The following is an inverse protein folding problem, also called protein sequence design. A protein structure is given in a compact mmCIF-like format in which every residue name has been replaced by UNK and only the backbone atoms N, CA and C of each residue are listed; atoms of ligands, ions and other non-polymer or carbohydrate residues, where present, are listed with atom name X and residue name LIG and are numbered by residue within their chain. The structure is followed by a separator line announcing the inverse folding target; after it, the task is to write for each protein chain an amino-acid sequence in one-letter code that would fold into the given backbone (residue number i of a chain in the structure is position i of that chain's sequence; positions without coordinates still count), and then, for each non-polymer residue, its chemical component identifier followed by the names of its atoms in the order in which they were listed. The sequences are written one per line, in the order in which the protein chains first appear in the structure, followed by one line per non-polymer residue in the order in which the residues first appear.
data_IF_244607690777
#
_entry.id   IF_244607690777
#
_cell.length_a   1.000
_cell.length_b   1.000
_cell.length_c   1.000
_cell.angle_alpha   90.00
_cell.angle_beta   90.00
_cell.angle_gamma   90.00
#
_symmetry.space_group_name_H-M   'P 1'
#
loop_
_entity.id
_entity.type
_entity.pdbx_description
1 polymer ?
#
# COMPACT_ATOMS: atom_id res chain seq x y z
N UNK A 1 -2.91 42.77 -6.93
CA UNK A 1 -2.34 41.89 -5.62
C UNK A 1 -2.91 40.31 -5.63
N UNK A 2 -1.93 39.38 -6.34
CA UNK A 2 -2.78 37.79 -6.46
C UNK A 2 -2.76 37.22 -4.94
N UNK A 3 -3.73 36.77 -4.71
CA UNK A 3 -3.71 35.45 -3.55
C UNK A 3 -2.46 35.21 -3.46
N UNK A 4 -2.03 35.13 -2.22
CA UNK A 4 -0.68 34.41 -1.66
C UNK A 4 0.47 35.22 -2.19
N UNK A 5 0.09 36.43 -2.63
CA UNK A 5 1.27 37.33 -2.53
C UNK A 5 1.43 38.40 -1.13
N UNK A 6 2.34 38.53 -0.46
CA UNK A 6 2.53 39.75 0.54
C UNK A 6 3.04 40.51 -0.30
N UNK A 7 2.14 41.91 0.07
CA UNK A 7 2.64 43.30 0.10
C UNK A 7 4.34 43.72 1.08
N UNK A 8 5.29 44.29 0.47
CA UNK A 8 5.79 44.85 1.67
C UNK A 8 6.38 45.97 1.25
N UNK A 9 6.91 46.80 2.63
CA UNK A 9 7.51 48.16 1.91
C UNK A 9 6.34 49.14 2.09
N UNK A 10 5.12 48.67 2.65
CA UNK A 10 4.40 50.07 2.07
C UNK A 10 2.96 49.69 3.37
N UNK A 11 2.41 50.79 3.64
CA UNK A 11 1.41 50.86 5.48
C UNK A 11 0.32 50.29 4.51
N UNK A 12 -0.13 50.91 3.71
CA UNK A 12 -1.81 50.41 3.68
C UNK A 12 -1.82 50.61 2.08
N UNK A 13 -2.30 49.70 1.49
CA UNK A 13 -3.22 49.59 0.03
C UNK A 13 -4.18 49.06 0.04
N UNK A 14 -5.33 50.33 -0.98
CA UNK A 14 -6.92 49.99 -0.99
C UNK A 14 -6.47 49.19 -2.81
N UNK A 15 -7.70 48.41 -2.62
CA UNK A 15 -8.36 47.65 -4.23
C UNK A 15 -9.36 47.18 -3.79
N UNK A 16 -10.16 46.39 -5.37
CA UNK A 16 -11.02 46.33 -5.44
C UNK A 16 -10.72 44.34 -5.31
N UNK A 17 -11.50 43.79 -4.99
CA UNK A 17 -11.57 42.18 -5.13
C UNK A 17 -12.22 41.43 -6.81
N UNK A 18 -11.31 41.59 -7.63
CA UNK A 18 -11.77 41.09 -9.21
C UNK A 18 -11.57 39.66 -9.45
N UNK A 19 -11.07 38.57 -8.71
CA UNK A 19 -11.43 37.28 -8.95
C UNK A 19 -11.71 36.42 -7.03
N UNK A 20 -12.48 35.93 -6.99
CA UNK A 20 -12.21 35.70 -5.91
C UNK A 20 -12.58 34.06 -6.04
N UNK A 21 -12.26 33.75 -4.75
CA UNK A 21 -12.29 31.52 -4.66
C UNK A 21 -11.62 31.10 -5.78
N UNK A 22 -12.14 29.90 -6.76
CA UNK A 22 -11.20 29.26 -8.21
C UNK A 22 -11.20 30.08 -8.95
N UNK A 23 -11.24 30.96 -9.25
CA UNK A 23 -11.59 32.10 -10.24
C UNK A 23 -10.21 32.82 -10.26
N UNK A 24 -9.79 33.08 -8.80
CA UNK A 24 -7.75 32.79 -8.63
C UNK A 24 -6.98 32.53 -9.22
N UNK A 25 -5.86 33.12 -9.84
CA UNK A 25 -4.86 32.86 -10.42
C UNK A 25 -4.37 32.03 -10.02
N UNK A 26 -4.16 31.83 -8.56
CA UNK A 26 -3.62 30.91 -7.73
C UNK A 26 -4.09 29.27 -7.86
N UNK A 27 -5.42 29.37 -7.38
CA UNK A 27 -6.21 28.62 -7.62
C UNK A 27 -6.33 27.66 -9.04
N UNK A 28 -6.43 28.61 -9.65
CA UNK A 28 -6.41 27.73 -11.16
C UNK A 28 -5.27 27.03 -11.68
N UNK A 29 -3.82 27.42 -10.86
CA UNK A 29 -2.74 26.90 -11.10
C UNK A 29 -2.70 25.75 -10.29
N UNK A 30 -3.30 25.50 -8.87
CA UNK A 30 -3.64 24.34 -8.32
C UNK A 30 -4.43 23.37 -9.12
N UNK A 31 -4.14 22.37 -9.45
CA UNK A 31 -4.16 21.28 -10.05
C UNK A 31 -5.32 20.72 -9.28
N UNK A 32 -6.47 21.02 -9.92
CA UNK A 32 -8.13 20.56 -9.82
C UNK A 32 -8.06 19.00 -9.77
N UNK A 33 -7.30 18.28 -10.45
CA UNK A 33 -6.63 16.57 -10.25
C UNK A 33 -5.37 16.61 -9.38
N UNK A 34 -5.15 16.57 -8.17
CA UNK A 34 -4.46 15.87 -6.97
C UNK A 34 -4.09 14.90 -7.95
N UNK A 35 -3.08 14.31 -8.84
CA UNK A 35 -2.31 13.48 -9.15
C UNK A 35 -1.77 12.53 -7.89
N UNK A 36 -2.40 11.68 -7.27
CA UNK A 36 -1.69 10.54 -6.17
C UNK A 36 -0.13 10.16 -6.98
N UNK A 37 0.63 10.83 -5.90
CA UNK A 37 2.24 10.19 -6.38
C UNK A 37 2.49 9.09 -5.85
N UNK A 38 2.47 7.70 -6.94
CA UNK A 38 2.64 6.46 -6.52
C UNK A 38 4.44 6.25 -6.60
N UNK A 39 4.64 5.91 -5.93
CA UNK A 39 6.62 5.44 -5.33
C UNK A 39 6.77 4.83 -6.41
N UNK A 40 8.28 4.89 -6.71
CA UNK A 40 8.55 3.26 -7.54
C UNK A 40 8.85 2.11 -6.93
N UNK A 41 9.04 2.44 -4.94
CA UNK A 41 8.63 1.23 -4.57
C UNK A 41 7.43 0.70 -3.94
N UNK A 42 6.27 1.27 -4.33
CA UNK A 42 5.20 0.88 -4.47
C UNK A 42 4.74 0.12 -4.87
N UNK A 43 5.58 0.22 -6.41
CA UNK A 43 5.08 -0.78 -7.59
C UNK A 43 5.71 -1.98 -7.63
N UNK A 44 7.11 -1.59 -6.85
CA UNK A 44 8.27 -3.12 -6.75
C UNK A 44 7.30 -4.25 -5.80
N UNK A 45 6.96 -3.53 -4.63
CA UNK A 45 6.06 -4.42 -3.61
C UNK A 45 5.06 -5.16 -4.02
N UNK A 46 4.36 -4.16 -4.75
CA UNK A 46 2.64 -4.96 -5.42
C UNK A 46 3.44 -5.74 -6.46
N UNK A 47 4.69 -5.77 -7.12
CA UNK A 47 4.99 -7.01 -7.84
C UNK A 47 5.69 -8.15 -7.27
N UNK A 48 5.90 -7.80 -6.05
CA UNK A 48 6.92 -8.99 -5.05
C UNK A 48 5.31 -9.47 -4.40
N UNK A 49 4.72 -9.17 -4.08
CA UNK A 49 3.13 -9.62 -3.51
C UNK A 49 2.49 -10.46 -4.44
N UNK A 50 2.60 -9.91 -6.25
CA UNK A 50 1.89 -10.83 -7.42
C UNK A 50 2.71 -11.88 -7.63
N UNK A 51 3.91 -12.05 -7.25
CA UNK A 51 5.37 -13.12 -7.17
C UNK A 51 4.74 -14.27 -6.19
N UNK A 52 4.83 -13.44 -4.88
CA UNK A 52 4.48 -14.51 -3.99
C UNK A 52 2.73 -14.95 -4.47
N UNK A 53 2.10 -14.57 -4.70
CA UNK A 53 0.42 -14.86 -4.39
C UNK A 53 0.43 -16.17 -5.48
N UNK A 54 1.45 -16.35 -6.73
CA UNK A 54 1.38 -16.85 -7.73
C UNK A 54 2.23 -18.40 -7.89
N UNK A 55 3.08 -17.95 -6.64
CA UNK A 55 4.35 -19.11 -6.31
C UNK A 55 2.97 -19.93 -5.33
N UNK A 56 2.14 -19.23 -4.55
CA UNK A 56 1.39 -19.79 -3.47
C UNK A 56 0.05 -20.92 -4.36
N UNK A 57 -0.31 -20.26 -5.09
CA UNK A 57 -0.91 -20.73 -6.33
C UNK A 57 -0.84 -22.16 -6.74
N UNK A 58 0.19 -21.95 -7.53
CA UNK A 58 1.07 -22.89 -8.40
C UNK A 58 1.67 -23.80 -7.31
N UNK A 59 2.18 -24.13 -5.98
CA UNK A 59 2.33 -25.13 -4.77
C UNK A 59 1.27 -25.66 -4.42
N UNK A 60 -0.06 -25.21 -4.17
CA UNK A 60 -1.36 -25.10 -4.18
C UNK A 60 -1.74 -26.29 -4.84
N UNK A 61 -1.90 -26.13 -6.12
CA UNK A 61 -2.34 -26.37 -7.31
C UNK A 61 -1.31 -28.40 -7.49
N UNK A 62 -0.31 -28.03 -7.40
CA UNK A 62 1.10 -29.11 -7.41
C UNK A 62 0.53 -29.48 -5.98
N UNK A 63 0.09 -29.29 -4.83
CA UNK A 63 -0.14 -30.62 -4.02
C UNK A 63 -1.26 -31.19 -4.15
N UNK A 64 -2.44 -30.42 -4.86
CA UNK A 64 -3.47 -30.69 -4.93
C UNK A 64 -3.50 -31.99 -5.87
N UNK A 65 -2.69 -32.26 -7.17
CA UNK A 65 -2.53 -33.12 -8.17
C UNK A 65 -1.77 -34.19 -7.26
N UNK A 66 -0.95 -33.57 -6.71
CA UNK A 66 0.10 -34.91 -5.78
C UNK A 66 -0.98 -35.95 -4.98
N UNK A 67 -1.93 -35.32 -4.49
CA UNK A 67 -2.72 -35.60 -3.08
C UNK A 67 -3.73 -36.37 -3.90
N UNK A 68 -4.35 -36.09 -5.19
CA UNK A 68 -5.12 -36.99 -6.23
C UNK A 68 -4.30 -37.86 -6.57
N UNK A 69 -2.87 -38.21 -6.49
CA UNK A 69 -2.49 -39.37 -6.89
C UNK A 69 -1.84 -40.56 -6.19
N UNK A 70 -1.84 -39.80 -4.90
CA UNK A 70 -1.73 -40.50 -3.59
C UNK A 70 -2.71 -41.13 -3.26
N UNK A 71 -3.10 -42.37 -3.26
CA UNK A 71 -4.44 -43.28 -2.71
C UNK A 71 -4.48 -43.30 -1.65
N UNK A 72 -3.15 -43.60 -0.78
CA UNK A 72 -3.20 -44.44 0.37
C UNK A 72 -3.06 -42.90 1.37
N UNK A 73 -3.04 -42.02 1.15
CA UNK A 73 -3.05 -40.53 2.57
C UNK A 73 -3.92 -39.71 2.21
N UNK A 74 -5.36 -40.53 1.04
CA UNK A 74 -6.31 -39.72 2.09
C UNK A 74 -7.30 -40.05 2.60
N UNK A 75 -6.81 -41.51 3.23
CA UNK A 75 -7.51 -42.02 4.16
C UNK A 75 -6.74 -41.55 5.43
N UNK A 76 -6.60 -40.80 5.68
CA UNK A 76 -5.47 -40.22 6.74
C UNK A 76 -5.94 -38.94 6.74
N UNK A 77 -5.99 -38.59 5.90
CA UNK A 77 -6.47 -36.95 5.89
C UNK A 77 -7.86 -36.20 5.57
N UNK A 78 -8.47 -37.61 5.75
CA UNK A 78 -10.02 -37.87 5.45
C UNK A 78 -10.54 -37.67 7.00
N UNK A 79 -9.87 -38.46 8.02
CA UNK A 79 -9.93 -38.92 9.18
C UNK A 79 -9.55 -37.40 9.99
N UNK A 80 -8.52 -36.83 9.54
CA UNK A 80 -7.60 -35.45 10.04
C UNK A 80 -8.82 -34.11 9.96
N UNK A 81 -9.18 -34.54 8.81
CA UNK A 81 -10.36 -33.08 8.92
C UNK A 81 -11.73 -32.98 9.25
N UNK A 82 -12.16 -34.20 10.02
CA UNK A 82 -13.35 -35.07 10.22
C UNK A 82 -14.16 -35.19 9.28
N UNK A 83 -13.97 -35.38 8.17
CA UNK A 83 -15.06 -35.40 6.90
C UNK A 83 -14.99 -37.29 6.55
N UNK A 84 -17.04 -37.09 7.05
CA UNK A 84 -17.18 -38.92 6.78
C UNK A 84 -17.84 -38.52 5.16
N UNK A 85 -17.59 -39.45 4.29
CA UNK A 85 -17.74 -40.08 3.32
C UNK A 85 -18.44 -38.73 1.89
N UNK A 86 -17.36 -39.83 1.09
CA UNK A 86 -17.89 -39.75 -0.86
C UNK A 86 -17.93 -38.60 -1.61
N UNK A 87 -18.10 -37.37 -1.39
CA UNK A 87 -18.05 -36.42 -1.99
C UNK A 87 -17.27 -35.44 -1.45
N UNK A 88 -16.29 -35.48 -1.49
CA UNK A 88 -14.85 -34.19 -1.22
C UNK A 88 -14.90 -33.62 -2.50
N UNK A 89 -15.68 -32.61 -3.22
CA UNK A 89 -15.40 -32.08 -4.35
C UNK A 89 -14.27 -30.75 -4.39
N UNK A 90 -13.58 -31.16 -5.79
CA UNK A 90 -12.22 -30.92 -5.83
C UNK A 90 -12.04 -29.12 -5.53
N UNK A 91 -13.09 -28.31 -4.98
CA UNK A 91 -13.28 -27.35 -4.59
C UNK A 91 -12.86 -26.93 -3.12
N UNK A 92 -13.51 -27.94 -2.36
CA UNK A 92 -12.57 -28.39 -0.89
C UNK A 92 -11.76 -28.77 -1.02
N UNK A 93 -10.64 -29.33 -1.66
CA UNK A 93 -9.63 -29.61 -1.33
C UNK A 93 -8.75 -28.50 -1.83
N UNK A 94 -8.64 -27.42 -2.71
CA UNK A 94 -8.05 -26.26 -3.37
C UNK A 94 -8.51 -25.49 -1.91
N UNK A 95 -9.59 -25.21 -1.74
CA UNK A 95 -9.58 -24.42 -0.09
C UNK A 95 -8.67 -24.88 0.73
N UNK A 96 -9.19 -25.74 1.12
CA UNK A 96 -8.12 -26.65 2.57
C UNK A 96 -6.64 -25.89 2.10
N UNK A 97 -5.85 -26.37 0.48
CA UNK A 97 -4.48 -26.24 0.68
C UNK A 97 -4.27 -24.70 0.70
N UNK A 98 -5.58 -23.96 0.27
CA UNK A 98 -5.12 -22.34 0.31
C UNK A 98 -5.12 -21.55 1.20
N UNK A 99 -5.79 -22.16 2.15
CA UNK A 99 -6.08 -21.66 3.72
C UNK A 99 -4.45 -22.63 4.97
N UNK A 100 -4.22 -23.70 4.21
CA UNK A 100 -2.82 -24.20 4.33
C UNK A 100 -1.60 -23.19 4.31
N UNK A 101 -1.63 -22.55 2.88
CA UNK A 101 -0.56 -21.18 2.59
C UNK A 101 -1.14 -19.93 2.53
N UNK A 102 -2.52 -19.81 3.19
CA UNK A 102 -2.89 -18.31 3.88
C UNK A 102 -1.75 -17.64 4.80
N UNK A 103 -1.54 -18.75 5.99
CA UNK A 103 -0.26 -18.39 6.44
C UNK A 103 1.05 -17.88 6.05
N UNK A 104 1.59 -18.27 4.72
CA UNK A 104 2.78 -18.27 4.29
C UNK A 104 2.77 -16.74 3.42
N UNK A 105 1.59 -16.34 3.48
CA UNK A 105 1.30 -15.00 3.19
C UNK A 105 1.33 -14.20 4.62
N UNK A 106 2.64 -14.22 5.09
CA UNK A 106 2.16 -13.00 6.66
C UNK A 106 1.81 -12.17 6.64
N UNK A 107 0.60 -11.70 7.51
CA UNK A 107 -0.10 -10.39 7.53
C UNK A 107 0.98 -9.74 8.31
N UNK A 108 1.44 -10.68 8.51
CA UNK A 108 2.80 -9.31 9.13
C UNK A 108 4.04 -8.54 8.51
N UNK A 109 4.05 -9.38 7.17
CA UNK A 109 5.09 -9.16 6.00
C UNK A 109 4.13 -7.45 5.54
N UNK A 110 2.81 -7.40 5.35
CA UNK A 110 2.67 -5.97 4.98
C UNK A 110 2.87 -5.54 5.89
N UNK A 111 2.17 -5.37 6.88
CA UNK A 111 2.41 -4.67 8.38
C UNK A 111 4.02 -4.13 8.65
N UNK A 112 4.58 -4.84 8.62
CA UNK A 112 5.99 -4.68 8.43
C UNK A 112 6.75 -3.67 7.21
N UNK A 113 6.45 -4.13 6.20
CA UNK A 113 6.60 -3.32 4.86
C UNK A 113 5.58 -1.26 5.11
N UNK A 114 4.15 -1.62 5.77
CA UNK A 114 4.06 -0.32 6.35
C UNK A 114 4.50 0.32 7.15
N UNK A 115 5.07 -0.40 8.22
CA UNK A 115 5.72 0.14 9.01
C UNK A 115 7.24 1.05 9.16
N UNK A 116 7.83 0.17 8.06
CA UNK A 116 8.91 0.73 7.96
C UNK A 116 8.88 1.84 7.01
N UNK A 117 7.75 1.63 6.35
CA UNK A 117 7.62 3.08 5.07
C UNK A 117 7.52 4.39 6.33
N UNK A 118 6.58 4.49 7.57
CA UNK A 118 5.72 5.16 8.42
C UNK A 118 7.58 5.52 8.90
N UNK A 119 8.20 4.85 9.51
CA UNK A 119 9.49 5.09 10.16
C UNK A 119 10.19 5.81 9.02
N UNK A 120 10.12 5.38 7.78
CA UNK A 120 11.47 6.20 6.75
C UNK A 120 10.60 7.92 6.50
N UNK A 121 9.51 7.61 6.16
CA UNK A 121 8.41 9.27 6.15
C UNK A 121 8.84 10.37 7.41
N UNK A 122 8.98 9.14 9.15
CA UNK A 122 9.29 10.30 10.30
C UNK A 122 10.94 10.36 9.80
N UNK A 123 11.58 9.86 9.63
CA UNK A 123 13.09 9.97 9.58
C UNK A 123 13.24 11.25 8.84
N UNK A 124 13.03 11.11 7.79
CA UNK A 124 12.57 12.39 6.83
C UNK A 124 12.42 13.37 7.18
N UNK A 125 11.47 13.66 7.37
CA UNK A 125 10.66 14.83 8.39
C UNK A 125 11.46 14.96 9.82
N UNK A 126 12.44 14.65 10.52
CA UNK A 126 13.29 14.93 11.04
C UNK A 126 14.22 15.62 9.93
N UNK A 127 15.12 14.91 9.74
CA UNK A 127 15.81 15.44 8.91
C UNK A 127 15.62 16.73 7.82
N UNK A 128 14.43 16.84 7.67
CA UNK A 128 13.85 18.30 6.72
C UNK A 128 13.98 19.16 8.14
N UNK A 129 13.19 19.05 8.88
CA UNK A 129 12.95 20.06 10.11
C UNK A 129 14.56 20.81 10.75
N UNK A 130 15.46 19.89 10.81
CA UNK A 130 16.60 19.98 10.94
C UNK A 130 17.40 20.98 10.21
N UNK A 131 17.40 20.71 8.78
CA UNK A 131 17.71 21.80 7.87
C UNK A 131 16.98 23.18 7.76
N UNK A 132 15.43 23.46 7.70
CA UNK A 132 14.78 24.58 8.01
C UNK A 132 15.29 25.25 9.98
N UNK A 133 15.45 24.72 10.60
CA UNK A 133 16.13 25.54 11.63
C UNK A 133 16.94 25.99 11.67
N UNK A 134 17.81 26.00 10.84
CA UNK A 134 19.21 26.55 10.55
C UNK A 134 19.13 27.34 9.74
N UNK A 135 18.45 27.31 8.69
CA UNK A 135 17.44 28.56 7.62
C UNK A 135 17.22 29.65 8.92
N UNK A 136 16.06 29.45 9.91
CA UNK A 136 15.90 30.11 10.50
C UNK A 136 16.49 30.68 11.51
N UNK A 137 17.62 30.22 12.42
CA UNK A 137 19.45 30.51 12.82
C UNK A 137 19.65 31.54 11.90
N UNK A 138 20.62 31.38 10.88
CA UNK A 138 20.92 32.20 9.60
C UNK A 138 20.33 33.44 9.35
N UNK A 139 19.25 33.78 9.46
CA UNK A 139 18.67 35.16 9.33
C UNK A 139 18.18 35.43 8.46
N UNK A 140 16.89 34.76 7.45
CA UNK A 140 16.91 35.84 6.36
C UNK A 140 15.39 35.73 6.78
#
# INVERSE_FOLDING_TARGET
VLRGSSICNTKWCCGFAVYVGEDTKLAMNKASNVRVKRSRVELQIDRYLGFVLGLILTLSLGLMIAFAQTSDMRSEFELFVGLHSDEVSWAHQIMTFLLLFNNMVPISLYVTVDLVRLIQAYLIQIDSQSGSSLIKYAGV
#
